data_IF_436875854597
#
_entry.id   IF_436875854597
#
_cell.length_a   1.000
_cell.length_b   1.000
_cell.length_c   1.000
_cell.angle_alpha   90.00
_cell.angle_beta   90.00
_cell.angle_gamma   90.00
#
_symmetry.space_group_name_H-M   'P 1'
#
loop_
_entity.id
_entity.type
_entity.pdbx_description
1 polymer ?
#
# COMPACT_ATOMS: atom_id res chain seq x y z
N UNK A 1 -10.83 -6.22 -18.18
CA UNK A 1 -10.33 -4.86 -17.33
C UNK A 1 -10.69 -4.48 -16.33
N UNK A 2 -10.29 -4.85 -15.26
CA UNK A 2 -11.16 -4.64 -14.10
C UNK A 2 -10.67 -2.78 -14.06
N UNK A 3 -11.76 -2.44 -13.34
CA UNK A 3 -12.05 -1.24 -13.49
C UNK A 3 -11.09 -0.74 -11.88
N UNK A 4 -10.20 -0.11 -11.83
CA UNK A 4 -9.21 0.77 -11.33
C UNK A 4 -9.37 1.75 -11.03
N UNK A 5 -9.75 2.17 -9.71
CA UNK A 5 -9.58 3.86 -9.24
C UNK A 5 -8.08 4.26 -9.24
N UNK A 6 -8.08 5.29 -10.72
CA UNK A 6 -6.98 6.41 -11.00
C UNK A 6 -6.99 7.69 -9.97
N UNK A 7 -6.10 7.89 -9.39
CA UNK A 7 -5.78 9.24 -8.29
C UNK A 7 -4.13 9.65 -9.01
N UNK A 8 -4.43 11.03 -8.25
CA UNK A 8 -2.99 11.29 -8.40
C UNK A 8 -2.12 10.46 -7.42
N UNK A 9 -2.52 9.95 -6.12
CA UNK A 9 -1.17 8.40 -5.59
C UNK A 9 -0.82 7.62 -6.40
N UNK A 10 -1.77 7.20 -6.95
CA UNK A 10 -1.52 5.83 -7.61
C UNK A 10 -0.58 6.28 -9.33
N UNK A 11 -0.68 8.07 -9.59
CA UNK A 11 0.02 8.06 -10.64
C UNK A 11 1.53 8.46 -10.25
N UNK A 12 1.59 9.04 -8.97
CA UNK A 12 2.61 9.32 -8.42
C UNK A 12 4.07 8.70 -7.60
N UNK A 13 3.01 7.49 -7.08
CA UNK A 13 3.67 6.51 -6.41
C UNK A 13 4.26 5.17 -7.56
N UNK A 14 3.35 5.01 -8.98
CA UNK A 14 3.02 4.13 -9.25
C UNK A 14 2.86 2.65 -8.54
N UNK A 15 1.72 2.86 -7.78
CA UNK A 15 0.95 2.04 -7.40
C UNK A 15 -0.52 1.60 -8.28
N UNK A 16 -0.55 0.23 -8.13
CA UNK A 16 -2.08 -0.27 -8.63
C UNK A 16 -3.52 0.21 -8.08
N UNK A 17 -2.91 0.32 -6.59
CA UNK A 17 -4.50 0.78 -5.66
C UNK A 17 -3.95 1.94 -5.06
N UNK A 18 -5.15 2.99 -4.78
CA UNK A 18 -5.20 4.41 -3.90
C UNK A 18 -5.49 3.65 -2.78
N UNK A 19 -4.70 3.12 -2.23
CA UNK A 19 -4.74 2.51 -0.58
C UNK A 19 -2.84 2.53 0.12
N UNK A 20 -3.40 3.16 1.17
CA UNK A 20 -1.79 2.99 2.31
C UNK A 20 -2.41 2.12 2.97
N UNK A 21 -1.63 1.50 3.89
CA UNK A 21 -1.87 1.00 4.82
C UNK A 21 -0.91 2.01 6.06
N UNK A 22 -1.38 2.64 7.02
CA UNK A 22 -0.70 3.68 7.93
C UNK A 22 0.38 2.69 8.93
N UNK A 23 1.15 3.43 9.61
CA UNK A 23 2.26 2.92 10.42
C UNK A 23 1.30 2.53 11.56
N UNK A 24 1.31 1.17 11.95
CA UNK A 24 0.79 1.00 13.47
C UNK A 24 1.76 -0.05 14.12
N UNK A 25 1.98 0.65 15.31
CA UNK A 25 3.00 -0.12 16.27
C UNK A 25 1.94 -1.23 17.03
N UNK A 26 3.80 -1.79 16.95
CA UNK A 26 3.37 -3.29 17.36
C UNK A 26 2.94 -4.22 16.33
N UNK A 27 2.22 -3.78 15.36
CA UNK A 27 1.72 -4.48 14.03
C UNK A 27 2.40 -4.90 12.80
N UNK A 28 3.08 -3.39 12.53
CA UNK A 28 3.74 -3.25 11.34
C UNK A 28 5.18 -2.65 11.98
N UNK A 29 5.75 -3.17 12.82
CA UNK A 29 7.10 -3.33 13.18
C UNK A 29 7.46 -4.31 12.22
N UNK A 30 6.86 -5.83 12.30
CA UNK A 30 6.99 -6.90 11.64
C UNK A 30 6.50 -6.57 9.99
N UNK A 31 7.66 -6.21 9.03
CA UNK A 31 7.39 -6.51 7.83
C UNK A 31 6.72 -6.95 7.04
N UNK A 32 6.26 -8.60 7.44
CA UNK A 32 5.51 -8.94 6.44
C UNK A 32 4.18 -8.31 6.47
N UNK A 33 3.27 -7.85 7.04
CA UNK A 33 2.04 -6.71 6.86
C UNK A 33 2.54 -5.82 5.90
N UNK A 34 3.53 -4.94 5.64
CA UNK A 34 3.92 -3.96 4.45
C UNK A 34 3.93 -4.70 3.79
N UNK A 35 4.86 -5.71 3.08
CA UNK A 35 5.46 -6.67 2.32
C UNK A 35 3.88 -7.34 1.74
N UNK A 36 2.92 -7.77 2.22
CA UNK A 36 1.77 -8.27 1.83
C UNK A 36 0.68 -6.63 1.10
N UNK A 37 0.85 -5.77 1.52
CA UNK A 37 0.52 -4.41 1.22
C UNK A 37 1.04 -4.03 -0.52
N UNK A 38 2.46 -4.22 -0.11
CA UNK A 38 3.23 -3.78 -1.71
C UNK A 38 2.91 -5.26 -2.63
N UNK A 39 2.81 -6.40 -2.45
CA UNK A 39 2.22 -7.45 -3.02
C UNK A 39 1.06 -7.27 -3.93
N UNK A 40 0.24 -6.87 -2.81
CA UNK A 40 -1.10 -6.43 -3.49
C UNK A 40 -1.26 -5.25 -4.16
N UNK A 41 -0.04 -4.59 -4.48
CA UNK A 41 -0.17 -3.05 -5.10
C UNK A 41 -0.47 -1.99 -4.64
N UNK A 42 -0.84 -1.97 -3.10
CA UNK A 42 -0.71 -0.36 -2.47
C UNK A 42 0.06 -0.08 -2.10
N UNK A 43 0.35 0.57 -1.02
CA UNK A 43 1.94 1.42 -0.09
C UNK A 43 1.72 0.76 1.12
N UNK A 44 2.72 -0.14 1.39
CA UNK A 44 2.88 -0.95 3.06
C UNK A 44 4.30 0.74 3.53
N UNK A 45 3.55 0.26 5.14
CA UNK A 45 4.11 1.24 5.73
C UNK A 45 4.69 0.29 7.19
N UNK A 46 6.10 0.83 7.58
CA UNK A 46 6.91 0.38 9.02
C UNK A 46 6.59 1.12 9.85
N UNK A 47 5.94 0.98 11.46
CA UNK A 47 6.11 1.73 12.43
C UNK A 47 7.21 1.95 13.63
#
# INVERSE_FOLDING_TARGET
MESRIATRLTQTYGVAHPIVQAPMAFVSTDPRLAIAVCQAGGIGSLA
#
